data_IF_711452236087
#
_entry.id   IF_711452236087
#
_cell.length_a   1.000
_cell.length_b   1.000
_cell.length_c   1.000
_cell.angle_alpha   90.00
_cell.angle_beta   90.00
_cell.angle_gamma   90.00
#
_symmetry.space_group_name_H-M   'P 1'
#
loop_
_entity.id
_entity.type
_entity.pdbx_description
1 polymer ?
#
# COMPACT_ATOMS: atom_id res chain seq x y z
N UNK A 1 -23.07 1.05 0.49
CA UNK A 1 -21.66 1.98 0.49
C UNK A 1 -20.20 1.58 0.36
N UNK A 2 -19.34 2.06 -0.40
CA UNK A 2 -17.67 1.68 -0.67
C UNK A 2 -17.23 2.10 0.21
N UNK A 3 -16.80 1.66 2.07
CA UNK A 3 -15.57 2.38 2.15
C UNK A 3 -14.29 1.92 1.59
N UNK A 4 -14.18 2.59 0.31
CA UNK A 4 -12.45 2.77 0.03
C UNK A 4 -11.93 3.89 0.98
N UNK A 5 -11.37 3.32 1.56
CA UNK A 5 -10.47 3.73 2.61
C UNK A 5 -8.92 4.26 1.55
N UNK A 6 -9.16 5.59 1.25
CA UNK A 6 -8.24 6.09 0.39
C UNK A 6 -7.13 6.03 1.43
N UNK A 7 -5.65 5.37 0.52
CA UNK A 7 -4.57 5.81 1.04
C UNK A 7 -3.99 7.07 1.98
N UNK A 8 -3.57 7.22 3.30
CA UNK A 8 -3.39 8.30 3.53
C UNK A 8 -2.11 8.63 3.39
N UNK A 9 -1.44 10.03 3.58
CA UNK A 9 -0.42 10.14 2.91
C UNK A 9 0.76 9.55 3.75
N UNK A 10 0.66 9.15 4.72
CA UNK A 10 2.00 7.92 5.62
C UNK A 10 2.01 7.20 4.98
N UNK A 11 1.04 6.16 4.43
CA UNK A 11 0.60 5.07 3.83
C UNK A 11 1.42 5.08 2.57
N UNK A 12 0.96 6.45 1.33
CA UNK A 12 1.72 6.24 0.11
C UNK A 12 3.32 6.79 0.55
N UNK A 13 4.07 7.15 1.24
CA UNK A 13 5.07 7.53 1.12
C UNK A 13 5.95 6.08 1.94
N UNK A 14 5.16 5.36 3.08
CA UNK A 14 5.86 3.90 3.38
C UNK A 14 5.62 2.92 2.36
N UNK A 15 4.43 3.15 1.38
CA UNK A 15 4.44 2.35 -0.35
C UNK A 15 5.34 2.68 -0.63
N UNK A 16 6.42 4.33 -0.85
CA UNK A 16 6.95 4.83 -1.95
C UNK A 16 8.24 3.86 -1.48
N UNK A 17 8.43 4.48 0.03
CA UNK A 17 9.87 3.45 -0.22
C UNK A 17 9.99 2.39 0.69
N UNK A 18 9.17 1.71 0.59
CA UNK A 18 9.32 0.01 0.46
C UNK A 18 9.17 -0.48 -1.36
N UNK A 19 8.49 -0.02 -1.95
CA UNK A 19 8.81 -0.10 -3.36
C UNK A 19 9.95 0.10 -4.07
N UNK A 20 10.71 0.93 -3.33
CA UNK A 20 12.39 1.89 -3.41
C UNK A 20 13.12 0.29 -3.18
N UNK A 21 12.97 -0.08 -1.91
CA UNK A 21 13.81 -1.07 -1.16
C UNK A 21 13.70 -2.57 -2.28
N UNK A 22 12.93 -2.66 -3.42
CA UNK A 22 12.81 -3.45 -4.14
C UNK A 22 11.05 -4.65 -3.65
N UNK A 23 10.23 -4.13 -2.64
CA UNK A 23 9.64 -5.01 -2.14
C UNK A 23 8.39 -5.26 -3.38
N UNK A 24 7.96 -6.14 -3.40
CA UNK A 24 6.83 -6.70 -3.91
C UNK A 24 5.46 -5.57 -3.72
N UNK A 25 4.90 -5.70 -4.58
CA UNK A 25 3.15 -5.10 -3.84
C UNK A 25 2.69 -6.06 -2.90
N UNK A 26 2.30 -7.16 -2.88
CA UNK A 26 1.97 -8.60 -2.11
C UNK A 26 2.97 -7.76 -0.55
N UNK A 27 3.86 -7.77 -0.47
CA UNK A 27 4.61 -7.83 0.40
C UNK A 27 4.07 -6.57 1.40
N UNK A 28 3.90 -5.29 0.48
CA UNK A 28 3.74 -4.24 1.02
C UNK A 28 2.17 -4.28 1.61
N UNK A 29 0.81 -4.86 0.83
CA UNK A 29 0.05 -5.49 1.02
C UNK A 29 -0.32 -6.02 2.39
N UNK A 30 0.36 -6.84 2.93
CA UNK A 30 1.14 -7.82 4.24
C UNK A 30 0.97 -6.61 5.26
N UNK A 31 2.10 -5.56 4.72
CA UNK A 31 2.71 -5.13 5.66
C UNK A 31 2.01 -4.24 6.56
N UNK A 32 1.13 -3.38 5.34
CA UNK A 32 0.46 -2.56 5.66
C UNK A 32 -1.08 -2.86 6.00
N UNK A 33 -1.38 -3.94 6.39
CA UNK A 33 -2.77 -4.38 6.18
C UNK A 33 -3.43 -4.45 5.01
N UNK A 34 -3.49 -4.08 3.90
CA UNK A 34 -4.06 -3.24 3.22
C UNK A 34 -4.25 -4.45 1.95
N UNK A 35 -5.58 -4.30 0.99
CA UNK A 35 -5.12 -4.87 -0.25
C UNK A 35 -4.42 -5.08 -1.14
N UNK A 36 -4.16 -6.38 -2.35
CA UNK A 36 -2.78 -5.62 -2.94
C UNK A 36 -3.64 -4.65 -4.13
N UNK A 37 -4.94 -4.63 -4.46
CA UNK A 37 -5.46 -4.05 -5.14
C UNK A 37 -5.41 -1.97 -4.95
N UNK A 38 -5.03 -2.00 -3.71
CA UNK A 38 -4.85 -0.33 -3.16
C UNK A 38 -3.47 -0.32 -3.29
N UNK A 39 -2.79 -1.16 -3.25
CA UNK A 39 -0.77 -0.40 -3.46
C UNK A 39 -0.52 -0.04 -4.72
N UNK A 40 -1.43 -1.68 -5.94
CA UNK A 40 -1.31 -0.94 -7.36
C UNK A 40 -2.54 -0.01 -7.78
N UNK A 41 -3.09 0.89 -7.29
CA UNK A 41 -4.26 1.69 -7.59
C UNK A 41 -2.96 2.81 -8.00
#
# INVERSE_FOLDING_TARGET
>A
MNTYTQLTEQERYQIYALKQAGRNNNEIAAFLGRHKSTISQ
#
